data_IF_820833130880
#
_entry.id   IF_820833130880
#
_cell.length_a   1.000
_cell.length_b   1.000
_cell.length_c   1.000
_cell.angle_alpha   90.00
_cell.angle_beta   90.00
_cell.angle_gamma   90.00
#
_symmetry.space_group_name_H-M   'P 1'
#
loop_
_entity.id
_entity.type
_entity.pdbx_description
1 polymer ?
#
# COMPACT_ATOMS: atom_id res chain seq x y z
N UNK A 1 -21.21 -19.53 30.45
CA UNK A 1 -21.86 -19.32 29.15
C UNK A 1 -22.42 -17.45 29.11
N UNK A 2 -22.00 -17.23 28.52
CA UNK A 2 -21.72 -15.59 28.22
C UNK A 2 -22.50 -14.88 26.72
N UNK A 3 -22.87 -13.63 27.29
CA UNK A 3 -23.71 -13.22 25.95
C UNK A 3 -22.83 -12.50 25.04
N UNK A 4 -22.62 -12.98 24.09
CA UNK A 4 -22.21 -12.25 23.11
C UNK A 4 -22.78 -11.71 22.24
N UNK A 5 -22.09 -10.96 21.17
CA UNK A 5 -23.12 -9.65 19.79
C UNK A 5 -22.03 -9.76 18.28
N UNK A 6 -22.66 -10.48 17.32
CA UNK A 6 -21.80 -10.50 16.23
C UNK A 6 -22.53 -8.91 15.61
N UNK A 7 -22.01 -8.23 15.11
CA UNK A 7 -22.59 -7.34 13.89
C UNK A 7 -22.72 -7.90 12.61
N UNK A 8 -23.85 -7.17 12.04
CA UNK A 8 -24.16 -6.54 10.45
C UNK A 8 -24.38 -5.89 9.94
N UNK A 9 -23.30 -5.79 9.24
CA UNK A 9 -23.19 -4.10 8.59
C UNK A 9 -23.42 -4.41 6.98
N UNK A 10 -24.83 -3.65 6.71
CA UNK A 10 -24.92 -3.78 5.29
C UNK A 10 -23.83 -2.55 4.28
N UNK A 11 -23.11 -3.64 3.43
CA UNK A 11 -22.22 -3.32 2.71
C UNK A 11 -20.72 -3.57 3.01
N UNK A 12 -20.24 -4.29 4.67
CA UNK A 12 -19.40 -4.80 4.70
C UNK A 12 -19.24 -6.47 5.28
N UNK A 13 -20.40 -6.70 5.44
CA UNK A 13 -21.17 -8.24 5.83
C UNK A 13 -20.73 -8.44 7.16
N UNK A 14 -20.25 -9.11 7.87
CA UNK A 14 -20.13 -9.26 9.34
C UNK A 14 -18.75 -9.44 9.58
N UNK A 15 -18.20 -9.19 10.77
CA UNK A 15 -16.81 -9.15 11.32
C UNK A 15 -16.58 -10.54 11.57
N UNK A 16 -15.28 -11.36 11.52
CA UNK A 16 -14.85 -13.11 10.54
C UNK A 16 -13.33 -12.75 11.38
N UNK A 17 -12.97 -14.27 11.73
CA UNK A 17 -11.57 -14.27 12.36
C UNK A 17 -10.82 -15.09 11.25
N UNK A 18 -9.74 -14.25 10.86
CA UNK A 18 -8.75 -15.34 9.92
C UNK A 18 -7.75 -15.33 10.62
N UNK A 19 -7.09 -16.88 9.77
CA UNK A 19 -5.81 -17.26 11.08
C UNK A 19 -4.61 -16.29 10.55
N UNK A 20 -3.71 -16.41 11.14
CA UNK A 20 -3.00 -15.08 11.15
C UNK A 20 -1.63 -15.67 12.03
N UNK A 21 -0.45 -16.09 10.95
CA UNK A 21 0.75 -15.80 12.42
C UNK A 21 1.66 -14.40 12.86
N UNK A 22 0.51 -13.36 12.39
CA UNK A 22 1.49 -12.16 12.42
C UNK A 22 0.81 -11.67 13.83
N UNK A 23 -0.26 -12.18 14.68
CA UNK A 23 -0.55 -12.15 15.95
C UNK A 23 -0.69 -13.21 17.15
N UNK A 24 -0.29 -12.85 18.09
CA UNK A 24 -0.15 -14.16 19.36
C UNK A 24 -1.57 -14.64 19.65
N UNK A 25 -2.24 -13.69 19.40
CA UNK A 25 -4.08 -14.31 19.32
C UNK A 25 -4.08 -15.45 17.88
N UNK A 26 -3.45 -15.67 17.10
CA UNK A 26 -3.67 -16.70 15.88
C UNK A 26 -4.58 -16.32 14.67
N UNK A 27 -5.08 -14.89 14.86
CA UNK A 27 -6.10 -14.28 13.92
C UNK A 27 -6.23 -13.31 13.90
N UNK A 28 -6.49 -12.66 12.73
CA UNK A 28 -7.04 -11.18 12.62
C UNK A 28 -8.12 -11.18 12.23
N UNK A 29 -8.81 -10.10 12.95
CA UNK A 29 -10.73 -9.51 12.92
C UNK A 29 -10.34 -8.64 10.67
N UNK A 30 -11.26 -9.51 9.97
CA UNK A 30 -11.24 -8.91 9.06
C UNK A 30 -13.08 -8.64 9.03
N UNK A 31 -13.31 -8.49 7.32
CA UNK A 31 -14.68 -8.81 6.88
C UNK A 31 -15.13 -9.58 5.88
N UNK A 32 -16.17 -10.63 6.50
CA UNK A 32 -16.44 -11.42 5.29
C UNK A 32 -16.53 -10.72 3.85
N UNK A 33 -17.13 -9.90 3.61
CA UNK A 33 -16.69 -9.02 2.19
C UNK A 33 -15.48 -9.11 1.49
N UNK A 34 -14.45 -9.32 2.29
CA UNK A 34 -12.94 -9.12 1.80
C UNK A 34 -12.99 -10.16 0.74
N UNK A 35 -11.91 -10.17 -0.02
CA UNK A 35 -11.85 -10.60 -1.11
C UNK A 35 -10.58 -11.86 -0.71
N UNK A 36 -10.01 -11.60 0.23
CA UNK A 36 -8.45 -12.64 0.59
C UNK A 36 -9.93 -13.76 1.81
N UNK A 37 -11.07 -13.24 2.01
CA UNK A 37 -11.35 -13.94 3.36
C UNK A 37 -11.99 -15.45 3.29
N UNK A 38 -11.52 -16.34 3.70
CA UNK A 38 -12.37 -17.41 3.21
C UNK A 38 -13.71 -17.59 3.65
N UNK A 39 -14.63 -18.66 2.38
CA UNK A 39 -16.05 -19.02 2.62
C UNK A 39 -16.66 -18.94 3.72
N UNK A 40 -16.15 -19.89 4.51
CA UNK A 40 -15.70 -20.84 6.16
C UNK A 40 -15.52 -19.75 7.66
N UNK A 41 -14.67 -18.64 7.27
CA UNK A 41 -14.47 -18.26 8.32
C UNK A 41 -15.47 -17.85 9.50
N UNK A 42 -15.38 -18.11 10.60
CA UNK A 42 -16.28 -17.91 11.26
C UNK A 42 -16.40 -16.75 12.04
N UNK A 43 -17.43 -16.28 12.51
CA UNK A 43 -17.61 -14.47 12.66
C UNK A 43 -17.31 -14.83 14.08
N UNK A 44 -16.72 -13.48 14.12
CA UNK A 44 -15.57 -12.81 15.27
C UNK A 44 -17.25 -12.22 17.02
N UNK A 45 -17.25 -12.53 17.47
CA UNK A 45 -18.24 -12.50 18.65
C UNK A 45 -17.51 -11.17 19.47
N UNK A 46 -18.41 -10.23 19.66
CA UNK A 46 -17.61 -8.89 20.61
C UNK A 46 -18.45 -9.48 21.79
N UNK A 47 -17.52 -8.64 23.25
CA UNK A 47 -18.03 -9.44 24.34
C UNK A 47 -18.63 -7.80 25.12
N UNK A 48 -19.55 -7.84 25.53
CA UNK A 48 -20.34 -6.36 25.93
C UNK A 48 -20.03 -5.45 25.18
N UNK A 49 -20.90 -4.31 26.16
CA UNK A 49 -21.36 -2.76 24.96
C UNK A 49 -20.02 -1.90 24.48
N UNK A 50 -19.24 -1.87 25.57
CA UNK A 50 -18.25 -1.56 25.79
C UNK A 50 -17.07 -1.87 24.04
N UNK A 51 -17.01 -3.05 23.97
CA UNK A 51 -16.04 -3.69 22.79
C UNK A 51 -16.92 -3.57 21.78
N UNK A 52 -17.83 -3.48 21.94
CA UNK A 52 -19.08 -3.01 20.29
C UNK A 52 -18.62 -1.75 20.15
N UNK A 53 -18.74 -0.55 21.19
CA UNK A 53 -18.80 0.85 20.56
C UNK A 53 -17.35 1.17 20.11
N UNK A 54 -16.31 0.32 20.74
CA UNK A 54 -14.98 0.48 20.10
C UNK A 54 -14.64 -0.12 18.87
N UNK A 55 -15.29 -1.21 18.41
CA UNK A 55 -15.40 -1.84 17.21
C UNK A 55 -16.12 -1.28 16.65
N UNK A 56 -17.60 -0.55 16.33
CA UNK A 56 -17.86 0.34 15.43
C UNK A 56 -16.85 1.61 15.38
N UNK A 57 -16.42 2.24 16.17
CA UNK A 57 -15.51 3.56 15.97
C UNK A 57 -14.41 3.24 15.36
N UNK A 58 -13.36 2.14 14.99
CA UNK A 58 -12.26 1.68 14.69
C UNK A 58 -12.64 0.77 13.24
N UNK A 59 -13.24 0.32 13.51
CA UNK A 59 -13.26 -0.81 12.27
C UNK A 59 -14.10 -0.62 11.32
N UNK A 60 -15.35 0.03 11.66
CA UNK A 60 -16.68 0.42 10.89
C UNK A 60 -16.46 1.92 10.24
N UNK A 61 -16.47 1.82 9.10
CA UNK A 61 -16.58 3.74 8.05
C UNK A 61 -17.58 4.58 9.17
N UNK A 62 -17.11 5.34 8.95
CA UNK A 62 -18.72 6.49 9.62
C UNK A 62 -19.86 6.42 8.50
N UNK A 63 -19.88 6.33 7.03
CA UNK A 63 -20.61 6.30 6.29
C UNK A 63 -21.63 4.72 6.35
N UNK A 64 -21.24 3.92 6.84
CA UNK A 64 -21.79 2.75 7.21
C UNK A 64 -22.13 2.54 8.72
N UNK A 65 -21.73 3.69 9.70
CA UNK A 65 -22.49 4.06 11.20
C UNK A 65 -24.12 4.23 11.33
N UNK A 66 -24.86 4.77 9.89
CA UNK A 66 -25.97 5.44 10.10
C UNK A 66 -27.29 4.01 10.61
N UNK A 67 -28.29 4.54 11.42
CA UNK A 67 -29.25 3.94 11.90
C UNK A 67 -29.64 3.29 10.10
N UNK A 68 -29.94 1.48 11.00
CA UNK A 68 -30.16 1.02 9.80
C UNK A 68 -30.01 -0.03 8.89
N UNK A 69 -27.82 0.57 8.88
CA UNK A 69 -27.17 -0.11 8.16
C UNK A 69 -26.34 -1.17 9.46
N UNK A 70 -26.83 -1.40 10.30
CA UNK A 70 -26.53 -1.83 11.33
C UNK A 70 -26.92 -2.94 11.93
N UNK A 71 -26.94 -4.14 11.95
CA UNK A 71 -27.79 -4.92 12.98
C UNK A 71 -27.09 -5.46 13.84
N UNK A 72 -27.52 -5.72 15.01
CA UNK A 72 -26.47 -6.04 16.49
C UNK A 72 -27.97 -7.80 16.48
N UNK A 73 -26.66 -8.77 16.86
CA UNK A 73 -27.40 -10.11 16.36
C UNK A 73 -26.81 -10.51 18.58
N UNK A 74 -27.66 -10.87 19.25
CA UNK A 74 -27.16 -11.54 20.48
C UNK A 74 -26.86 -13.27 20.17
N UNK A 75 -25.91 -13.39 20.85
CA UNK A 75 -25.63 -14.59 20.42
C UNK A 75 -24.82 -15.50 22.31
N UNK A 76 -25.57 -16.80 22.18
CA UNK A 76 -25.02 -17.33 23.52
C UNK A 76 -23.42 -18.11 22.76
N UNK A 77 -22.29 -17.94 23.86
CA UNK A 77 -21.38 -18.35 23.77
C UNK A 77 -20.44 -18.82 25.10
N UNK A 78 -20.03 -20.11 24.96
CA UNK A 78 -19.21 -20.27 26.05
C UNK A 78 -18.20 -18.92 26.35
N UNK A 79 -17.52 -19.20 27.82
CA UNK A 79 -17.09 -18.11 28.23
C UNK A 79 -15.34 -17.99 27.42
N UNK A 80 -14.70 -19.12 26.95
CA UNK A 80 -13.78 -18.90 25.98
C UNK A 80 -13.62 -18.66 24.81
N UNK A 81 -14.89 -19.14 24.11
CA UNK A 81 -15.45 -19.06 22.95
C UNK A 81 -15.40 -17.47 22.32
N UNK A 82 -14.49 -17.23 21.26
CA UNK A 82 -14.52 -15.84 20.70
C UNK A 82 -15.07 -15.86 18.74
N UNK A 83 -15.91 -16.97 18.66
CA UNK A 83 -16.23 -17.18 17.32
C UNK A 83 -17.32 -18.01 17.55
N UNK A 84 -17.76 -17.75 16.34
CA UNK A 84 -19.03 -18.87 15.81
C UNK A 84 -18.70 -19.37 14.51
N UNK A 85 -18.83 -20.62 14.39
CA UNK A 85 -18.85 -20.69 12.90
C UNK A 85 -20.56 -20.51 11.85
N UNK A 86 -19.77 -19.82 10.74
CA UNK A 86 -20.75 -19.89 9.45
C UNK A 86 -21.88 -20.95 9.16
N UNK A 87 -21.83 -21.75 9.76
CA UNK A 87 -23.00 -23.09 9.91
C UNK A 87 -23.95 -22.45 10.94
N UNK A 88 -23.48 -22.15 11.72
CA UNK A 88 -24.16 -21.90 13.54
C UNK A 88 -24.77 -20.42 13.39
N UNK A 89 -24.32 -19.30 12.75
CA UNK A 89 -24.38 -18.14 12.45
C UNK A 89 -25.75 -18.08 11.28
N UNK A 90 -25.60 -19.01 10.35
CA UNK A 90 -26.91 -19.49 9.72
C UNK A 90 -27.56 -19.61 10.01
N UNK A 91 -27.73 -20.81 10.95
CA UNK A 91 -28.78 -22.03 11.05
C UNK A 91 -29.40 -21.64 12.59
N UNK A 92 -28.21 -21.38 13.29
CA UNK A 92 -29.20 -20.73 15.17
C UNK A 92 -29.14 -19.46 14.95
N UNK A 93 -28.62 -18.36 14.42
CA UNK A 93 -28.81 -16.99 14.42
C UNK A 93 -28.99 -16.33 13.48
N UNK A 94 -30.10 -17.37 12.40
CA UNK A 94 -30.24 -16.20 11.39
C UNK A 94 -29.56 -15.21 10.77
N UNK A 95 -28.61 -15.55 10.62
CA UNK A 95 -27.87 -14.75 9.76
C UNK A 95 -27.71 -14.75 8.38
N UNK A 96 -27.98 -13.46 7.75
CA UNK A 96 -28.06 -14.36 5.91
C UNK A 96 -26.49 -14.62 5.20
N UNK A 97 -26.57 -15.47 4.85
CA UNK A 97 -25.58 -16.57 4.45
C UNK A 97 -25.11 -15.72 3.02
N UNK A 98 -25.46 -14.30 2.33
CA UNK A 98 -25.11 -13.65 1.43
C UNK A 98 -23.96 -12.70 1.96
N UNK A 99 -23.87 -12.43 3.38
CA UNK A 99 -23.00 -11.62 3.75
C UNK A 99 -21.53 -12.47 4.29
N UNK A 100 -21.29 -13.93 3.91
CA UNK A 100 -20.33 -14.60 3.15
C UNK A 100 -19.45 -14.17 1.86
N UNK A 101 -21.10 -14.76 1.23
CA UNK A 101 -20.99 -14.97 -1.01
C UNK A 101 -20.37 -13.49 -1.38
N UNK A 102 -21.06 -12.14 -0.89
CA UNK A 102 -20.89 -11.06 -1.20
C UNK A 102 -19.42 -10.74 -1.04
N UNK A 103 -18.92 -10.17 -1.99
CA UNK A 103 -17.16 -9.47 -2.07
C UNK A 103 -17.27 -7.70 -2.20
N UNK A 104 -16.48 -7.40 -2.00
CA UNK A 104 -16.63 -5.59 -2.08
C UNK A 104 -14.82 -5.54 -2.06
N UNK A 105 -14.27 -4.97 -3.14
CA UNK A 105 -13.47 -4.26 -3.47
C UNK A 105 -13.19 -2.78 -3.81
N UNK A 106 -12.09 -2.63 -3.60
CA UNK A 106 -11.49 -0.85 -3.97
C UNK A 106 -10.60 -0.79 -5.23
N UNK A 107 -11.23 -0.25 -6.16
CA UNK A 107 -10.32 -0.18 -7.64
C UNK A 107 -10.02 1.03 -7.93
N UNK A 108 -8.25 1.42 -7.72
CA UNK A 108 -8.30 2.73 -8.30
C UNK A 108 -7.81 2.16 -10.03
N UNK A 109 -8.40 3.22 -10.65
CA UNK A 109 -8.48 2.79 -12.19
C UNK A 109 -7.31 4.47 -12.84
N UNK A 110 -6.47 4.05 -13.24
CA UNK A 110 -5.10 4.93 -14.13
C UNK A 110 -5.29 5.15 -15.39
N UNK A 111 -5.54 6.16 -16.03
CA UNK A 111 -5.00 6.35 -17.47
C UNK A 111 -5.31 7.54 -17.84
N UNK A 112 -5.36 7.82 -19.19
CA UNK A 112 -4.99 9.22 -20.15
C UNK A 112 -6.40 9.72 -20.62
N UNK A 113 -6.61 10.59 -20.18
CA UNK A 113 -8.34 11.64 -20.63
C UNK A 113 -7.26 12.33 -21.76
N UNK A 114 -8.18 13.00 -23.10
CA UNK A 114 -7.86 14.32 -23.63
C UNK A 114 -7.54 15.33 -23.35
N UNK A 115 -7.67 15.51 -21.70
CA UNK A 115 -7.41 16.75 -20.83
C UNK A 115 -5.79 16.35 -20.09
N UNK A 116 -5.35 15.32 -20.38
CA UNK A 116 -4.55 14.73 -19.73
C UNK A 116 -4.50 13.55 -18.89
N UNK A 117 -3.67 13.27 -17.98
CA UNK A 117 -3.74 11.89 -17.28
C UNK A 117 -5.07 11.83 -15.99
N UNK A 118 -5.31 10.81 -16.10
CA UNK A 118 -6.60 11.06 -14.75
C UNK A 118 -6.73 9.39 -13.93
N UNK A 119 -6.91 10.10 -12.80
CA UNK A 119 -7.51 8.52 -12.06
C UNK A 119 -8.17 8.58 -10.85
N UNK A 120 -9.07 7.74 -10.96
CA UNK A 120 -10.36 7.63 -10.48
C UNK A 120 -10.54 6.40 -9.48
N UNK A 121 -11.63 6.30 -8.69
CA UNK A 121 -11.74 4.95 -7.56
C UNK A 121 -13.07 4.39 -7.97
N UNK A 122 -13.23 3.61 -7.61
CA UNK A 122 -14.22 2.77 -7.78
C UNK A 122 -14.60 1.43 -6.93
N UNK A 123 -15.41 1.60 -5.78
CA UNK A 123 -16.04 0.92 -5.33
C UNK A 123 -16.94 -0.60 -5.81
N UNK A 124 -16.56 -1.60 -5.50
CA UNK A 124 -17.17 -2.94 -6.21
C UNK A 124 -17.72 -3.80 -5.48
N UNK A 125 -18.52 -4.04 -5.45
CA UNK A 125 -19.78 -5.09 -4.47
C UNK A 125 -20.35 -6.10 -5.73
N UNK A 126 -19.82 -7.57 -5.53
CA UNK A 126 -21.09 -8.27 -6.09
C UNK A 126 -21.03 -9.68 -5.58
N UNK A 127 -20.95 -11.20 -6.21
CA UNK A 127 -21.01 -12.32 -5.45
C UNK A 127 -19.53 -12.81 -5.27
N UNK A 128 -19.05 -13.56 -4.97
CA UNK A 128 -18.00 -14.48 -4.93
C UNK A 128 -17.48 -14.67 -6.45
N UNK A 129 -18.25 -15.48 -7.05
CA UNK A 129 -18.53 -16.09 -8.22
C UNK A 129 -18.10 -14.67 -9.37
N UNK A 130 -18.97 -13.86 -8.99
CA UNK A 130 -18.97 -12.71 -10.16
C UNK A 130 -17.61 -12.08 -10.28
N UNK A 131 -16.88 -12.07 -9.01
CA UNK A 131 -15.59 -11.69 -8.39
C UNK A 131 -14.37 -12.92 -9.06
N UNK A 132 -14.64 -13.93 -9.14
CA UNK A 132 -13.77 -14.74 -9.60
C UNK A 132 -13.95 -14.75 -11.40
N UNK A 133 -15.20 -14.35 -11.90
CA UNK A 133 -15.77 -14.30 -13.24
C UNK A 133 -15.14 -13.10 -13.42
N UNK A 134 -14.52 -12.22 -12.94
CA UNK A 134 -13.90 -10.65 -13.30
C UNK A 134 -14.95 -9.66 -13.78
N UNK A 135 -15.68 -9.89 -13.17
CA UNK A 135 -16.95 -9.09 -13.41
C UNK A 135 -16.52 -7.27 -12.47
N UNK A 136 -15.55 -7.25 -11.89
CA UNK A 136 -15.26 -5.98 -10.96
C UNK A 136 -14.03 -5.71 -11.93
N UNK A 137 -13.19 -6.21 -12.71
CA UNK A 137 -12.18 -5.66 -13.87
C UNK A 137 -13.13 -5.10 -15.48
N UNK A 138 -14.27 -5.79 -15.43
CA UNK A 138 -15.15 -5.64 -16.72
C UNK A 138 -16.00 -4.22 -16.36
N UNK A 139 -16.53 -3.99 -15.08
CA UNK A 139 -16.87 -2.57 -14.94
C UNK A 139 -16.61 -1.69 -14.61
N UNK A 140 -14.84 -1.66 -13.91
CA UNK A 140 -13.79 -1.01 -14.16
C UNK A 140 -13.34 -0.49 -15.21
N UNK A 141 -13.09 -0.99 -16.55
CA UNK A 141 -13.07 -0.75 -17.75
C UNK A 141 -14.02 -0.29 -18.40
N UNK A 142 -15.50 -0.38 -17.90
CA UNK A 142 -16.86 0.20 -18.61
C UNK A 142 -16.64 1.42 -18.13
N UNK A 143 -16.31 1.69 -16.83
CA UNK A 143 -16.22 2.93 -15.96
C UNK A 143 -15.20 3.95 -16.63
N UNK A 144 -14.12 3.18 -16.79
CA UNK A 144 -12.84 4.17 -17.37
C UNK A 144 -13.02 4.71 -18.84
N UNK A 145 -13.68 3.70 -19.39
CA UNK A 145 -13.95 3.95 -21.10
C UNK A 145 -15.50 4.94 -20.70
N UNK A 146 -16.91 5.50 -20.22
CA UNK A 146 -17.30 6.51 -19.81
C UNK A 146 -16.51 7.57 -19.76
N UNK A 147 -15.21 7.73 -18.85
CA UNK A 147 -14.71 8.76 -18.09
C UNK A 147 -13.79 9.11 -19.31
N UNK A 148 -13.36 8.62 -20.67
CA UNK A 148 -12.69 8.71 -22.17
C UNK A 148 -11.56 8.67 -21.49
N UNK A 149 -11.51 7.69 -21.01
CA UNK A 149 -9.96 7.18 -20.28
C UNK A 149 -9.20 6.28 -21.38
N UNK A 150 -8.09 6.32 -21.80
CA UNK A 150 -7.19 5.66 -22.54
C UNK A 150 -6.03 5.08 -21.78
N UNK A 151 -5.77 3.77 -22.71
CA UNK A 151 -4.61 3.33 -21.81
C UNK A 151 -4.79 3.15 -20.35
N UNK A 152 -5.81 2.25 -19.68
CA UNK A 152 -6.58 2.24 -18.48
C UNK A 152 -5.46 0.79 -18.29
N UNK A 153 -4.92 1.32 -16.60
CA UNK A 153 -4.68 0.30 -15.55
C UNK A 153 -4.94 0.48 -14.46
N UNK A 154 -5.25 -0.53 -13.98
CA UNK A 154 -6.99 -1.01 -13.20
C UNK A 154 -5.73 -1.84 -11.96
N UNK A 155 -5.55 -1.40 -10.68
CA UNK A 155 -5.01 -1.54 -9.56
C UNK A 155 -6.03 -2.08 -8.31
N UNK A 156 -6.02 -3.07 -7.57
CA UNK A 156 -6.88 -3.53 -6.93
C UNK A 156 -6.31 -3.81 -5.45
N UNK A 157 -7.31 -3.81 -4.21
CA UNK A 157 -6.58 -3.79 -2.92
C UNK A 157 -5.62 -4.43 -2.59
N UNK A 158 -5.47 -5.39 -2.86
CA UNK A 158 -4.73 -6.85 -2.63
C UNK A 158 -2.74 -6.37 -3.42
N UNK A 159 -2.85 -5.35 -4.23
CA UNK A 159 -1.89 -4.87 -4.71
C UNK A 159 -1.02 -3.82 -4.09
N UNK A 160 -2.18 -2.73 -3.19
CA UNK A 160 -1.79 -1.34 -2.40
C UNK A 160 -1.77 -2.17 -0.81
N UNK A 161 -1.71 -3.63 -0.76
CA UNK A 161 -1.63 -3.76 0.39
C UNK A 161 -0.77 -3.77 1.52
N UNK A 162 0.36 -2.95 1.28
CA UNK A 162 1.59 -1.99 2.13
C UNK A 162 2.34 -0.91 1.85
N UNK A 163 2.76 -0.25 2.93
CA UNK A 163 2.35 1.28 3.15
C UNK A 163 3.61 1.39 2.23
N UNK A 164 4.91 0.45 1.93
CA UNK A 164 5.77 0.11 1.01
C UNK A 164 5.57 -0.06 -0.41
N UNK A 165 4.52 -1.05 -0.31
CA UNK A 165 3.91 -1.20 -1.72
C UNK A 165 3.26 -0.01 -2.28
N UNK A 166 2.49 0.75 -1.38
CA UNK A 166 1.97 1.96 -1.53
C UNK A 166 2.77 2.85 -2.25
N UNK A 167 3.53 3.26 -1.54
CA UNK A 167 4.75 4.23 -1.74
C UNK A 167 5.47 3.49 -3.02
N UNK A 168 5.87 2.81 -3.48
CA UNK A 168 5.95 2.07 -4.51
C UNK A 168 4.99 2.07 -5.80
N UNK A 169 4.08 1.99 -5.63
CA UNK A 169 2.78 2.57 -6.20
C UNK A 169 2.70 4.23 -6.42
N UNK A 170 3.03 5.16 -5.24
CA UNK A 170 2.95 6.07 -5.78
C UNK A 170 3.96 6.90 -6.73
N UNK A 171 5.14 5.96 -6.33
CA UNK A 171 6.66 6.16 -6.99
C UNK A 171 6.38 5.49 -8.63
N UNK A 172 5.82 4.34 -8.58
CA UNK A 172 6.07 3.84 -10.03
C UNK A 172 4.62 4.69 -10.71
N UNK A 173 3.82 5.40 -9.93
CA UNK A 173 2.91 6.07 -10.56
C UNK A 173 3.42 7.66 -11.06
N UNK A 174 4.05 7.81 -10.35
CA UNK A 174 4.50 9.79 -10.14
C UNK A 174 5.30 9.80 -11.61
N UNK A 175 6.37 8.30 -11.73
CA UNK A 175 7.23 8.00 -12.50
C UNK A 175 6.90 7.94 -14.41
N UNK A 176 5.69 7.36 -14.34
CA UNK A 176 4.50 7.92 -15.56
C UNK A 176 3.79 8.58 -15.63
N UNK A 177 3.31 9.31 -14.70
CA UNK A 177 2.58 10.74 -14.70
C UNK A 177 3.56 12.18 -15.17
N UNK A 178 4.99 12.18 -14.71
CA UNK A 178 5.92 12.98 -15.23
C UNK A 178 6.67 13.09 -16.44
N UNK A 179 6.66 13.64 -17.68
CA UNK A 179 7.00 13.51 -18.97
C UNK A 179 8.55 13.47 -18.43
N UNK A 180 8.74 14.80 -17.61
CA UNK A 180 10.45 15.14 -17.29
C UNK A 180 11.17 14.18 -16.45
N UNK A 181 10.50 13.37 -15.58
CA UNK A 181 10.90 12.14 -14.40
C UNK A 181 11.15 10.78 -15.54
N UNK A 182 10.32 10.84 -16.44
CA UNK A 182 10.45 9.46 -17.62
C UNK A 182 11.96 9.52 -18.39
N UNK A 183 11.46 11.05 -19.11
CA UNK A 183 12.69 11.71 -19.57
C UNK A 183 14.15 11.70 -18.84
N UNK A 184 14.20 11.93 -17.82
CA UNK A 184 15.03 11.93 -16.99
C UNK A 184 15.71 10.72 -16.81
N UNK A 185 15.35 9.84 -16.79
CA UNK A 185 15.06 8.21 -16.04
C UNK A 185 15.55 7.48 -17.94
N UNK A 186 15.02 7.89 -18.31
CA UNK A 186 15.07 7.45 -20.42
C UNK A 186 16.79 7.98 -20.45
N UNK A 187 17.29 9.31 -19.90
CA UNK A 187 18.44 9.79 -20.00
C UNK A 187 19.20 9.13 -19.08
N UNK A 188 19.24 8.74 -18.00
CA UNK A 188 19.79 8.06 -16.97
C UNK A 188 19.95 6.61 -17.53
N UNK A 189 19.30 5.50 -18.16
CA UNK A 189 19.60 4.48 -18.68
C UNK A 189 20.48 4.25 -19.66
N UNK A 190 20.14 5.54 -20.67
CA UNK A 190 21.14 5.76 -21.86
C UNK A 190 22.71 6.57 -20.94
N UNK A 191 22.71 7.05 -20.27
CA UNK A 191 24.04 7.38 -20.15
C UNK A 191 24.80 6.51 -19.23
N UNK A 192 24.21 5.51 -18.58
CA UNK A 192 24.05 4.52 -17.35
C UNK A 192 25.03 3.35 -18.81
N UNK A 193 24.48 3.37 -19.48
CA UNK A 193 24.60 2.30 -20.98
C UNK A 193 26.07 2.94 -21.63
N UNK A 194 25.92 3.99 -21.86
CA UNK A 194 27.23 4.56 -22.91
C UNK A 194 28.49 5.26 -21.51
N UNK A 195 28.26 4.93 -20.43
CA UNK A 195 29.73 4.99 -19.66
C UNK A 195 29.56 3.18 -19.18
N UNK A 196 29.32 2.18 -19.40
CA UNK A 196 29.59 0.83 -19.19
C UNK A 196 29.88 1.28 -20.64
N UNK A 197 29.48 1.60 -21.57
CA UNK A 197 29.99 1.07 -22.94
C UNK A 197 31.59 2.19 -23.83
N UNK A 198 31.95 2.86 -22.32
CA UNK A 198 32.77 3.69 -22.66
C UNK A 198 34.34 2.56 -22.61
N UNK A 199 34.79 2.86 -23.68
CA UNK A 199 36.33 2.84 -23.46
C UNK A 199 37.29 3.71 -23.50
N UNK A 200 37.29 3.58 -21.97
CA UNK A 200 38.08 5.54 -21.38
C UNK A 200 40.04 5.05 -21.80
N UNK A 201 39.90 3.84 -22.66
CA UNK A 201 41.56 4.18 -22.94
C UNK A 201 41.48 4.86 -24.56
N UNK A 202 40.32 5.38 -24.92
CA UNK A 202 40.71 6.54 -26.41
C UNK A 202 40.75 7.84 -25.38
N UNK A 203 40.40 8.22 -24.06
CA UNK A 203 40.48 9.12 -23.57
C UNK A 203 41.75 9.66 -23.11
N UNK A 204 42.16 10.86 -23.52
CA UNK A 204 43.49 11.46 -22.72
C UNK A 204 42.83 11.68 -21.10
N UNK A 205 43.67 11.16 -20.09
CA UNK A 205 43.46 11.03 -19.02
C UNK A 205 43.18 11.88 -18.18
N UNK A 206 43.68 13.04 -18.59
CA UNK A 206 43.49 14.32 -17.92
C UNK A 206 41.38 14.96 -18.45
N UNK A 207 40.61 14.24 -19.11
CA UNK A 207 39.41 14.48 -19.63
C UNK A 207 38.68 13.17 -19.35
N UNK A 208 39.31 11.89 -18.78
CA UNK A 208 38.99 11.09 -18.35
C UNK A 208 38.20 11.03 -17.23
N UNK A 209 39.07 11.83 -16.57
CA UNK A 209 38.98 11.79 -14.59
C UNK A 209 38.14 13.16 -14.68
N UNK A 210 37.82 13.99 -15.69
CA UNK A 210 37.27 15.68 -15.95
C UNK A 210 35.53 14.42 -15.94
N UNK A 211 35.25 13.49 -17.20
CA UNK A 211 33.92 13.11 -17.34
C UNK A 211 33.73 12.21 -16.12
N UNK A 212 34.41 11.60 -15.66
CA UNK A 212 33.92 10.12 -14.30
C UNK A 212 33.45 11.13 -13.23
N UNK A 213 34.26 12.48 -12.79
CA UNK A 213 34.07 13.54 -11.79
C UNK A 213 32.47 14.39 -12.82
N UNK A 214 31.94 14.45 -13.70
CA UNK A 214 30.79 14.82 -13.98
C UNK A 214 30.15 13.68 -13.67
N UNK A 215 30.00 12.10 -14.34
CA UNK A 215 29.01 11.18 -13.93
C UNK A 215 29.05 11.03 -12.50
N UNK A 216 30.21 11.38 -11.85
CA UNK A 216 30.37 11.29 -10.16
C UNK A 216 29.37 12.08 -9.37
N UNK A 217 29.51 13.22 -10.17
CA UNK A 217 28.42 14.60 -9.22
C UNK A 217 27.01 14.19 -9.77
N UNK A 218 26.74 13.78 -10.83
CA UNK A 218 25.60 13.52 -11.57
C UNK A 218 24.27 12.34 -10.65
N UNK A 219 25.42 11.14 -10.04
CA UNK A 219 24.69 10.41 -9.38
C UNK A 219 24.71 11.03 -7.70
N UNK A 220 25.72 11.73 -7.52
CA UNK A 220 25.99 12.64 -5.69
C UNK A 220 24.59 13.43 -5.75
N UNK A 221 23.88 14.23 -7.02
CA UNK A 221 23.23 14.99 -6.86
C UNK A 221 21.87 14.37 -6.93
N UNK A 222 21.75 13.23 -7.95
CA UNK A 222 20.79 12.29 -7.93
C UNK A 222 20.26 11.78 -6.79
N UNK A 223 21.20 11.12 -5.94
CA UNK A 223 20.98 10.66 -4.48
C UNK A 223 20.44 11.71 -3.11
N UNK A 224 21.00 12.97 -3.56
CA UNK A 224 20.66 13.77 -2.97
C UNK A 224 19.03 14.26 -2.94
N UNK A 225 18.52 14.41 -4.08
CA UNK A 225 17.33 14.63 -4.65
C UNK A 225 16.78 13.62 -4.16
N UNK A 226 16.88 12.14 -3.88
CA UNK A 226 15.82 11.04 -3.75
C UNK A 226 15.77 11.32 -1.95
N UNK A 227 16.62 11.22 -1.51
CA UNK A 227 16.57 11.93 -0.18
C UNK A 227 15.88 13.03 0.65
N UNK A 228 15.60 14.04 -0.61
CA UNK A 228 14.78 15.13 -0.23
C UNK A 228 13.36 14.64 -0.29
N UNK A 229 13.43 14.17 -1.31
CA UNK A 229 12.13 13.55 -2.09
C UNK A 229 11.05 12.15 -0.88
N UNK A 230 12.37 11.61 0.08
CA UNK A 230 12.29 10.68 1.11
C UNK A 230 12.17 11.51 2.38
N UNK A 231 12.19 12.55 2.59
CA UNK A 231 12.38 13.57 3.81
C UNK A 231 10.97 13.88 3.53
N UNK A 232 10.44 14.80 2.00
CA UNK A 232 9.25 15.35 2.02
C UNK A 232 7.81 13.86 2.42
N UNK A 233 8.41 13.05 2.12
CA UNK A 233 7.59 12.11 2.20
C UNK A 233 7.20 11.37 4.05
N UNK A 234 8.04 12.29 4.82
CA UNK A 234 7.97 11.64 6.28
C UNK A 234 8.21 10.50 6.60
N UNK A 235 9.06 9.95 5.51
CA UNK A 235 9.72 8.25 5.59
C UNK A 235 10.70 8.10 6.74
N UNK A 236 11.10 7.82 7.83
CA UNK A 236 12.07 7.64 8.51
C UNK A 236 13.10 7.33 8.01
N UNK A 237 12.97 6.29 7.39
CA UNK A 237 14.53 5.79 6.65
C UNK A 237 15.42 6.58 5.93
N UNK A 238 14.98 8.11 5.62
CA UNK A 238 15.22 9.46 4.86
C UNK A 238 16.80 9.37 6.73
N UNK A 239 16.30 9.45 7.58
CA UNK A 239 16.97 10.01 8.41
C UNK A 239 18.56 8.83 8.95
N UNK A 240 17.93 7.33 8.58
CA UNK A 240 19.05 6.37 8.60
C UNK A 240 19.93 6.60 7.35
N UNK A 241 19.18 7.02 6.31
CA UNK A 241 20.13 7.33 4.98
C UNK A 241 20.62 8.25 4.72
N UNK A 242 20.19 9.01 5.30
CA UNK A 242 21.26 10.75 5.46
C UNK A 242 21.97 10.31 6.71
N UNK A 243 22.03 9.41 7.59
CA UNK A 243 23.20 9.68 8.45
C UNK A 243 24.59 8.71 8.09
N UNK A 244 23.84 7.70 7.46
CA UNK A 244 24.89 7.19 6.62
C UNK A 244 25.52 7.64 5.22
N UNK A 245 25.10 8.95 4.46
CA UNK A 245 25.87 9.49 3.70
C UNK A 245 26.83 10.91 4.37
N UNK A 246 25.95 10.88 5.91
CA UNK A 246 27.06 12.20 6.07
C UNK A 246 28.18 11.53 7.03
N UNK A 247 28.17 10.35 7.28
CA UNK A 247 29.18 9.09 7.62
C UNK A 247 29.97 9.14 6.37
N UNK A 248 29.95 8.61 5.19
CA UNK A 248 30.62 8.90 4.02
C UNK A 248 31.29 9.93 3.14
N UNK A 249 30.55 11.56 3.73
CA UNK A 249 31.20 13.03 3.39
C UNK A 249 32.32 12.83 4.76
N UNK A 250 31.94 12.48 5.63
CA UNK A 250 33.24 12.99 6.74
C UNK A 250 34.19 11.88 6.11
N UNK A 251 34.04 10.83 5.76
CA UNK A 251 35.29 10.20 4.90
C UNK A 251 36.08 10.90 4.15
N UNK A 252 35.36 11.53 2.82
CA UNK A 252 35.66 11.92 2.05
C UNK A 252 36.46 13.68 2.27
N UNK A 253 36.48 14.06 3.04
CA UNK A 253 36.35 15.72 3.71
C UNK A 253 38.13 14.83 3.86
N UNK A 254 39.02 16.09 2.93
CA UNK A 254 40.41 15.75 3.30
C UNK A 254 40.49 16.63 4.62
N UNK A 255 41.50 15.83 5.05
CA UNK A 255 41.95 15.70 6.72
C UNK A 255 42.87 16.91 6.46
N UNK A 256 42.36 18.42 6.94
CA UNK A 256 43.02 19.47 6.99
C UNK A 256 43.70 19.92 8.59
N UNK A 257 44.06 18.85 9.13
CA UNK A 257 44.88 18.91 10.15
C UNK A 257 46.40 19.12 9.46
N UNK A 258 46.80 20.14 9.16
CA UNK A 258 48.41 20.68 8.84
C UNK A 258 48.96 20.27 10.17
N UNK A 259 49.78 19.57 10.09
CA UNK A 259 51.27 19.10 10.92
C UNK A 259 51.45 19.98 11.65
N UNK A 260 51.27 20.47 13.20
CA UNK A 260 51.99 21.44 13.75
C UNK A 260 53.75 20.75 13.86
N UNK A 261 54.61 21.39 13.19
CA UNK A 261 55.71 21.32 13.32
C UNK A 261 56.33 22.18 14.87
N UNK A 262 57.34 21.55 15.30
CA UNK A 262 57.92 22.35 16.64
C UNK A 262 57.94 23.33 16.84
N UNK A 263 57.32 24.08 17.65
CA UNK A 263 57.65 25.27 17.98
C UNK A 263 59.08 25.66 18.71
N UNK A 264 59.71 26.64 18.20
CA UNK A 264 60.79 26.71 18.73
C UNK A 264 60.34 28.37 20.01
N UNK A 265 59.88 28.14 21.04
CA UNK A 265 60.67 28.89 22.13
C UNK A 265 60.06 28.89 23.75
#
# INVERSE_FOLDING_TARGET
MRNGIILQVQGLGVPVQMASDRVEAGYVVGWSSDVDCPIDAPAHVLIGNKEVDRFLRMAVDPRFQQAGLIQVIGVEVNDDQTAISRQDCIHKYQISPDNWNSVRTALVIAGNSPKGPVMDTMEWIGTRQEYAEGAHMREAFQHASTRGMKSVTLYTQQEGGHILNAADFIHGFRRQMKPSLRYAELLRQQIESAVMDMDCNQIHGERAVHVLRQIQNAFRHEQEQQLCELQDLGMDTAKFQRTAQEAVEELDSPNTRKPRGPSLH
#
